data_IF_881661739039
#
_entry.id   IF_881661739039
#
_cell.length_a   1.000
_cell.length_b   1.000
_cell.length_c   1.000
_cell.angle_alpha   90.00
_cell.angle_beta   90.00
_cell.angle_gamma   90.00
#
_symmetry.space_group_name_H-M   'P 1'
#
loop_
_entity.id
_entity.type
_entity.pdbx_description
1 polymer ?
#
# COMPACT_ATOMS: atom_id res chain seq x y z
N UNK A 1 -49.04 -7.13 30.43
CA UNK A 1 -48.49 -8.20 29.41
C UNK A 1 -48.97 -7.38 27.69
N UNK A 2 -49.70 -6.28 27.79
CA UNK A 2 -50.03 -5.60 26.55
C UNK A 2 -48.22 -4.31 26.91
N UNK A 3 -48.28 -3.73 27.91
CA UNK A 3 -47.47 -2.89 27.99
C UNK A 3 -45.94 -3.00 27.96
N UNK A 4 -45.57 -4.44 28.48
CA UNK A 4 -44.53 -5.19 28.44
C UNK A 4 -43.72 -5.13 26.78
N UNK A 5 -45.03 -5.79 26.45
CA UNK A 5 -44.88 -6.15 24.55
C UNK A 5 -44.92 -4.95 23.98
N UNK A 6 -45.71 -3.56 24.43
CA UNK A 6 -44.86 -2.36 24.01
C UNK A 6 -43.47 -1.67 23.96
N UNK A 7 -43.31 -1.99 25.24
CA UNK A 7 -42.22 -1.35 25.18
C UNK A 7 -40.64 -2.00 24.64
N UNK A 8 -41.05 -3.33 24.63
CA UNK A 8 -39.74 -4.48 23.58
C UNK A 8 -39.96 -4.03 22.43
N UNK A 9 -41.18 -3.12 21.83
CA UNK A 9 -41.10 -3.07 20.24
C UNK A 9 -40.65 -2.00 20.29
N UNK A 10 -40.93 -0.84 20.87
CA UNK A 10 -40.34 0.28 21.05
C UNK A 10 -38.74 0.40 21.11
N UNK A 11 -38.49 -0.33 22.02
CA UNK A 11 -37.15 -0.60 22.28
C UNK A 11 -35.98 -1.19 21.12
N UNK A 12 -36.95 -2.16 20.31
CA UNK A 12 -36.78 -2.95 19.17
C UNK A 12 -36.09 -1.81 18.17
N UNK A 13 -37.54 -0.78 17.90
CA UNK A 13 -37.27 -0.15 17.13
C UNK A 13 -36.58 0.97 16.83
N UNK A 14 -36.23 1.75 18.27
CA UNK A 14 -34.93 2.35 18.67
C UNK A 14 -33.32 1.79 18.13
N UNK A 15 -33.56 0.39 18.49
CA UNK A 15 -32.03 -0.25 18.15
C UNK A 15 -31.88 -0.52 16.46
N UNK A 16 -33.03 -0.37 16.31
CA UNK A 16 -32.63 -0.64 14.34
C UNK A 16 -32.83 0.27 13.85
N UNK A 17 -33.44 1.94 14.67
CA UNK A 17 -33.35 3.14 13.72
C UNK A 17 -31.91 3.72 13.93
N UNK A 18 -31.14 3.17 15.10
CA UNK A 18 -29.83 3.89 15.38
C UNK A 18 -28.81 2.75 14.63
N UNK A 19 -29.06 1.59 14.35
CA UNK A 19 -28.50 0.51 13.53
C UNK A 19 -28.09 1.11 12.61
N UNK A 20 -29.21 1.63 11.35
CA UNK A 20 -29.15 1.75 10.17
C UNK A 20 -28.65 3.53 9.85
N UNK A 21 -28.90 4.05 11.06
CA UNK A 21 -28.09 5.21 11.26
C UNK A 21 -26.18 5.70 11.32
N UNK A 22 -26.05 4.16 12.28
CA UNK A 22 -24.23 4.74 11.74
C UNK A 22 -23.76 4.35 10.52
N UNK A 23 -23.27 5.52 10.14
CA UNK A 23 -22.50 5.15 9.15
C UNK A 23 -21.66 4.19 8.55
N UNK A 24 -21.46 2.96 7.98
CA UNK A 24 -20.24 2.88 8.01
C UNK A 24 -19.14 3.40 7.37
N UNK A 25 -18.20 3.54 8.46
CA UNK A 25 -17.28 4.16 7.69
C UNK A 25 -15.93 3.60 7.07
N UNK A 26 -15.84 3.59 5.72
CA UNK A 26 -14.87 2.85 4.96
C UNK A 26 -13.74 2.90 5.76
N UNK A 27 -13.05 1.75 5.59
CA UNK A 27 -11.84 1.82 6.81
C UNK A 27 -10.81 2.38 5.63
N UNK A 28 -9.96 2.96 6.40
CA UNK A 28 -8.62 3.42 5.54
C UNK A 28 -6.95 3.07 5.97
N UNK A 29 -6.38 3.04 5.04
CA UNK A 29 -5.28 2.72 5.36
C UNK A 29 -4.24 3.33 5.94
N UNK A 30 -3.90 2.53 6.90
CA UNK A 30 -2.58 3.07 8.21
C UNK A 30 -1.37 2.20 7.84
N UNK A 31 -0.47 3.27 8.20
CA UNK A 31 1.06 2.66 8.31
C UNK A 31 1.69 3.89 8.97
N UNK A 32 2.88 3.44 8.57
CA UNK A 32 4.20 3.88 9.27
C UNK A 32 5.31 4.17 8.48
N UNK A 33 5.83 5.35 8.42
CA UNK A 33 7.18 5.66 7.36
C UNK A 33 8.68 5.69 8.61
N UNK A 34 9.91 4.57 8.47
CA UNK A 34 10.58 4.77 9.32
C UNK A 34 11.83 5.23 8.43
N UNK A 35 12.42 6.67 8.74
CA UNK A 35 13.17 7.06 8.29
C UNK A 35 14.73 6.61 8.83
N UNK A 36 15.89 6.06 7.39
CA UNK A 36 16.88 5.88 7.28
C UNK A 36 18.27 6.84 7.46
N UNK A 37 17.67 7.97 6.96
CA UNK A 37 18.33 9.45 7.08
C UNK A 37 18.00 10.43 7.24
N UNK A 38 18.38 11.50 6.96
CA UNK A 38 17.89 13.00 6.92
C UNK A 38 16.95 12.92 5.64
N UNK A 39 16.04 13.31 5.84
CA UNK A 39 15.14 13.11 5.00
C UNK A 39 15.12 14.45 3.86
N UNK A 40 14.36 13.89 2.06
CA UNK A 40 14.89 14.97 1.47
C UNK A 40 13.56 15.87 1.61
N UNK A 41 13.47 17.08 0.40
CA UNK A 41 11.92 17.36 0.19
C UNK A 41 10.98 16.51 -0.45
N UNK A 42 9.80 16.92 0.22
CA UNK A 42 8.99 16.29 -0.19
C UNK A 42 8.86 16.64 -1.70
N UNK A 43 8.05 15.59 -2.27
CA UNK A 43 7.53 15.16 -3.90
C UNK A 43 6.13 14.94 -4.37
N UNK A 44 5.65 14.62 -4.97
CA UNK A 44 4.48 14.29 -5.55
C UNK A 44 4.31 13.09 -5.58
N UNK A 45 2.90 12.70 -5.15
CA UNK A 45 2.88 10.87 -5.32
C UNK A 45 2.84 10.44 -6.40
N UNK A 46 2.80 11.27 -7.53
CA UNK A 46 2.94 11.17 -8.68
C UNK A 46 4.09 10.44 -9.64
N UNK A 47 5.04 11.25 -9.06
CA UNK A 47 6.71 10.95 -8.89
C UNK A 47 6.91 9.84 -8.28
N UNK A 48 6.45 9.22 -7.84
CA UNK A 48 6.49 7.96 -7.02
C UNK A 48 6.71 6.84 -7.44
N UNK A 49 7.72 6.10 -8.10
CA UNK A 49 7.58 4.76 -9.01
C UNK A 49 7.72 3.88 -8.08
N UNK A 50 6.63 2.67 -8.16
CA UNK A 50 6.91 1.40 -7.77
C UNK A 50 7.97 0.42 -8.33
N UNK A 51 8.40 -0.30 -7.51
CA UNK A 51 9.58 -1.06 -8.16
C UNK A 51 9.33 -2.65 -7.55
N UNK A 52 9.30 -3.62 -8.72
CA UNK A 52 9.39 -4.92 -8.53
C UNK A 52 10.33 -5.60 -7.57
N UNK A 53 10.36 -6.57 -6.50
CA UNK A 53 11.43 -7.60 -6.96
C UNK A 53 12.14 -7.60 -7.78
N UNK A 54 13.63 -7.00 -7.86
CA UNK A 54 14.31 -7.13 -9.10
C UNK A 54 14.54 -5.99 -10.30
N UNK A 55 13.19 -5.13 -10.27
CA UNK A 55 13.18 -4.65 -11.08
C UNK A 55 13.99 -2.70 -10.42
N UNK A 56 14.31 -3.30 -9.08
CA UNK A 56 14.66 -1.69 -8.78
C UNK A 56 16.05 -1.45 -9.30
N UNK A 57 16.47 0.08 -9.23
CA UNK A 57 17.81 0.22 -10.06
C UNK A 57 18.79 0.27 -9.32
N UNK A 58 20.05 -0.47 -9.82
CA UNK A 58 21.09 -0.90 -8.81
C UNK A 58 21.71 0.42 -8.39
N UNK A 59 21.53 1.71 -8.68
CA UNK A 59 22.02 3.34 -8.02
C UNK A 59 21.00 3.48 -7.15
N UNK A 60 20.59 3.67 -5.95
CA UNK A 60 19.63 4.47 -4.86
C UNK A 60 20.65 4.63 -3.76
N UNK A 61 19.39 5.64 -3.43
CA UNK A 61 20.09 5.84 -1.72
C UNK A 61 18.65 5.46 -1.19
N UNK A 62 18.74 4.46 0.10
CA UNK A 62 17.57 4.66 1.39
C UNK A 62 17.16 5.71 1.56
N UNK A 63 15.56 5.94 1.60
CA UNK A 63 15.21 7.30 2.10
C UNK A 63 14.74 6.86 3.87
N UNK A 64 14.31 5.38 3.50
CA UNK A 64 13.63 4.69 4.34
C UNK A 64 12.51 3.29 4.69
N UNK A 65 11.61 2.80 4.94
CA UNK A 65 11.27 1.79 5.42
C UNK A 65 9.77 2.03 5.29
N UNK A 66 8.74 1.77 4.96
CA UNK A 66 7.36 1.31 5.08
C UNK A 66 6.38 0.65 5.38
N UNK A 67 5.25 0.55 6.34
CA UNK A 67 5.22 -0.32 6.42
C UNK A 67 2.98 -0.12 6.55
N UNK A 68 2.33 -0.65 6.10
CA UNK A 68 1.38 -0.33 5.77
C UNK A 68 0.12 -1.64 5.74
N UNK A 69 -0.80 -1.13 6.17
CA UNK A 69 -2.23 -2.06 6.29
C UNK A 69 -3.37 -1.49 6.18
N UNK A 70 -4.40 -1.70 5.38
CA UNK A 70 -5.65 -1.70 5.50
C UNK A 70 -6.80 -3.07 5.33
N UNK A 71 -7.57 -3.26 6.41
CA UNK A 71 -8.12 -4.18 6.88
C UNK A 71 -9.31 -3.89 5.14
N UNK A 72 -9.61 -5.42 4.55
CA UNK A 72 -10.41 -5.45 3.75
C UNK A 72 -11.24 -6.72 4.27
N UNK A 73 -12.12 -7.27 3.85
CA UNK A 73 -12.63 -8.36 3.83
C UNK A 73 -12.82 -9.24 2.67
N UNK A 74 -12.75 -8.26 1.48
CA UNK A 74 -12.67 -9.06 0.58
C UNK A 74 -11.40 -8.68 -0.77
N UNK A 75 -10.59 -9.01 -1.54
CA UNK A 75 -10.00 -8.44 -2.51
C UNK A 75 -10.46 -7.75 -3.90
N UNK A 76 -10.71 -6.63 -4.03
CA UNK A 76 -10.79 -5.62 -4.74
C UNK A 76 -9.58 -4.80 -5.24
N UNK A 77 -9.86 -4.33 -6.59
CA UNK A 77 -9.01 -3.36 -6.87
C UNK A 77 -9.00 -1.93 -6.36
N UNK A 78 -10.56 -1.32 -6.27
CA UNK A 78 -9.86 -0.44 -5.14
C UNK A 78 -9.53 -0.21 -4.03
N UNK A 79 -9.50 -1.20 -3.08
CA UNK A 79 -8.72 -1.71 -1.80
C UNK A 79 -7.79 -1.16 -2.21
N UNK A 80 -6.74 -2.11 -3.37
CA UNK A 80 -5.41 -2.53 -3.37
C UNK A 80 -5.25 -1.04 -3.56
N UNK A 81 -6.03 -0.06 -4.87
CA UNK A 81 -5.13 1.07 -4.89
C UNK A 81 -5.40 2.05 -4.56
N UNK A 82 -6.50 2.23 -3.16
CA UNK A 82 -6.17 2.95 -1.91
C UNK A 82 -4.97 2.26 -1.11
N UNK A 83 -4.42 1.42 -0.98
CA UNK A 83 -3.41 0.77 0.00
C UNK A 83 -2.27 1.51 -0.77
N UNK A 84 -1.93 1.65 -2.50
CA UNK A 84 -0.96 2.29 -3.01
C UNK A 84 -0.58 3.25 -3.35
N UNK A 85 -2.11 4.53 -3.55
CA UNK A 85 -1.86 5.50 -3.05
C UNK A 85 -1.00 6.09 -1.66
N UNK A 86 -1.89 5.48 -0.78
CA UNK A 86 -1.32 6.02 0.53
C UNK A 86 -0.12 5.56 0.52
N UNK A 87 0.39 4.21 0.44
CA UNK A 87 2.11 4.44 0.34
C UNK A 87 2.84 5.09 -0.66
N UNK A 88 2.43 5.44 -1.74
CA UNK A 88 2.96 6.27 -2.36
C UNK A 88 3.05 7.74 -1.52
N UNK A 89 1.76 8.25 -1.44
CA UNK A 89 1.91 9.48 -0.23
C UNK A 89 2.59 9.62 0.76
N UNK A 90 3.56 8.38 1.64
CA UNK A 90 4.23 8.60 2.55
C UNK A 90 5.35 8.70 2.07
N UNK A 91 5.64 7.97 0.80
CA UNK A 91 7.31 7.89 0.46
C UNK A 91 7.38 9.14 0.01
N UNK A 92 6.38 9.89 -0.34
CA UNK A 92 6.44 11.38 -1.34
C UNK A 92 6.46 12.15 -0.29
N UNK A 93 6.27 12.14 0.82
CA UNK A 93 5.94 12.91 1.69
C UNK A 93 7.74 13.08 2.28
N UNK A 94 8.38 11.71 2.42
CA UNK A 94 9.53 11.73 3.02
C UNK A 94 10.87 12.04 1.95
N UNK A 95 10.13 12.29 0.42
CA UNK A 95 11.09 12.68 -0.15
C UNK A 95 11.28 11.76 -1.30
N UNK A 96 11.34 10.44 -1.22
CA UNK A 96 11.34 9.08 -1.60
C UNK A 96 10.74 9.44 -3.35
N UNK A 97 11.57 9.19 -4.60
CA UNK A 97 10.78 9.15 -5.81
C UNK A 97 10.75 7.24 -6.26
N UNK A 98 10.96 6.45 -5.38
CA UNK A 98 10.78 5.52 -5.60
C UNK A 98 10.58 4.55 -4.08
N UNK A 99 9.79 3.51 -4.66
CA UNK A 99 9.41 2.34 -3.56
C UNK A 99 9.89 0.96 -4.60
N UNK A 100 11.04 0.42 -3.59
CA UNK A 100 11.32 -1.12 -3.56
C UNK A 100 10.25 -2.08 -2.62
N UNK A 101 9.30 -2.68 -3.80
CA UNK A 101 8.34 -3.18 -2.45
C UNK A 101 8.96 -4.96 -2.03
N UNK A 102 8.48 -5.48 -1.09
CA UNK A 102 9.33 -6.48 -0.57
C UNK A 102 8.19 -7.55 -0.18
N UNK A 103 7.24 -7.13 0.37
CA UNK A 103 5.56 -7.18 0.48
C UNK A 103 4.40 -6.81 -0.06
N UNK A 104 3.85 -7.44 -0.48
CA UNK A 104 2.48 -6.90 -1.26
C UNK A 104 0.96 -8.03 -1.47
N UNK A 105 0.57 -7.34 -0.42
CA UNK A 105 -0.29 -9.05 -0.58
C UNK A 105 -1.76 -8.52 0.01
N UNK A 106 -2.76 -9.74 -0.19
CA UNK A 106 -3.88 -9.54 0.61
C UNK A 106 -3.64 -11.31 1.72
N UNK A 107 -4.22 -11.23 2.47
CA UNK A 107 -4.34 -12.34 3.61
C UNK A 107 -4.77 -13.66 2.77
N UNK A 108 -4.09 -14.80 3.32
CA UNK A 108 -4.93 -15.59 2.19
C UNK A 108 -6.58 -15.95 2.88
N UNK A 109 -7.14 -16.89 1.78
CA UNK A 109 -8.78 -17.51 1.62
C UNK A 109 -9.33 -17.68 3.32
N UNK A 110 -7.93 -18.28 3.89
CA UNK A 110 -8.17 -19.20 5.17
C UNK A 110 -8.65 -18.66 6.58
N UNK A 111 -8.25 -17.28 6.23
CA UNK A 111 -8.66 -16.25 7.42
C UNK A 111 -9.54 -15.76 7.25
N UNK A 112 -10.29 -15.71 8.79
CA UNK A 112 -11.55 -14.93 8.94
C UNK A 112 -11.59 -13.81 8.18
N UNK A 113 -12.55 -13.03 7.44
CA UNK A 113 -12.95 -12.03 6.91
C UNK A 113 -12.95 -10.78 7.86
N UNK A 114 -13.44 -10.95 9.13
CA UNK A 114 -13.08 -9.90 10.14
C UNK A 114 -11.36 -9.93 10.87
N UNK A 115 -10.60 -10.41 10.05
CA UNK A 115 -9.00 -10.45 10.12
C UNK A 115 -8.23 -10.29 8.87
N UNK A 116 -8.97 -10.38 7.77
CA UNK A 116 -8.22 -10.42 6.49
C UNK A 116 -7.96 -8.79 6.24
N UNK A 117 -6.50 -9.08 5.99
CA UNK A 117 -5.96 -7.28 5.20
C UNK A 117 -5.06 -7.09 4.22
N UNK A 118 -4.87 -6.11 3.60
CA UNK A 118 -3.81 -5.67 2.52
C UNK A 118 -2.61 -5.48 3.24
N UNK A 119 -1.83 -5.98 3.25
CA UNK A 119 -0.42 -5.73 3.99
C UNK A 119 0.43 -5.63 3.02
N UNK A 120 0.88 -3.81 3.15
CA UNK A 120 2.63 -3.75 2.18
C UNK A 120 3.18 -3.25 3.11
N UNK A 121 4.48 -4.52 2.95
CA UNK A 121 6.42 -3.65 3.08
C UNK A 121 7.09 -3.17 1.97
N UNK A 122 7.87 -2.16 2.32
CA UNK A 122 8.57 -1.90 1.48
C UNK A 122 9.30 -1.04 1.82
N UNK A 123 10.90 -0.46 0.88
CA UNK A 123 11.84 0.57 1.34
C UNK A 123 11.45 1.60 0.12
N UNK A 124 11.27 2.68 0.39
CA UNK A 124 11.14 3.95 0.02
C UNK A 124 12.99 4.52 0.03
N UNK A 125 12.75 4.48 -1.69
CA UNK A 125 14.42 5.00 -2.58
C UNK A 125 14.31 6.53 -2.67
N UNK A 126 15.22 6.76 -2.88
CA UNK A 126 15.81 7.94 -4.38
C UNK A 126 16.74 7.22 -4.76
N UNK A 127 15.97 7.44 -6.45
CA UNK A 127 17.09 7.28 -7.39
C UNK A 127 17.34 7.92 -8.12
N UNK A 128 18.39 8.29 -9.37
CA UNK A 128 18.98 9.34 -9.91
C UNK A 128 18.28 8.65 -11.73
N UNK A 129 17.36 9.29 -12.11
CA UNK A 129 17.24 8.77 -13.33
C UNK A 129 17.34 8.57 -14.31
N UNK A 130 18.52 9.34 -14.66
CA UNK A 130 19.63 9.61 -15.77
C UNK A 130 20.94 8.12 -16.19
N UNK A 131 20.89 7.53 -14.87
CA UNK A 131 21.49 6.63 -13.92
C UNK A 131 20.86 5.17 -13.99
N UNK A 132 19.70 5.05 -14.14
CA UNK A 132 18.89 3.97 -14.89
C UNK A 132 18.99 3.55 -16.01
N UNK A 133 18.80 4.85 -17.12
CA UNK A 133 18.12 4.28 -18.64
C UNK A 133 19.40 3.96 -19.00
N UNK A 134 20.55 4.35 -18.72
CA UNK A 134 22.16 3.75 -19.54
C UNK A 134 22.80 2.51 -18.64
N UNK A 135 21.85 2.42 -17.34
CA UNK A 135 22.19 0.83 -16.99
C UNK A 135 21.39 -0.23 -17.88
N UNK A 136 19.73 0.06 -17.90
CA UNK A 136 18.91 -0.72 -19.01
C UNK A 136 19.86 -0.81 -20.25
N UNK A 137 20.32 0.03 -20.97
CA UNK A 137 21.46 -0.40 -22.38
C UNK A 137 21.92 -1.21 -22.01
N UNK A 138 23.15 -1.21 -20.63
CA UNK A 138 23.96 -2.24 -20.82
C UNK A 138 23.61 -4.11 -19.91
N UNK A 139 22.50 -3.74 -19.59
CA UNK A 139 21.89 -4.77 -19.26
C UNK A 139 21.16 -5.74 -20.79
N UNK A 140 20.69 -5.28 -21.44
CA UNK A 140 20.41 -5.31 -22.67
C UNK A 140 21.13 -6.05 -23.81
N UNK A 141 22.62 -5.21 -23.92
CA UNK A 141 23.64 -5.40 -24.53
C UNK A 141 24.38 -6.11 -24.07
N UNK A 142 24.57 -6.99 -22.61
CA UNK A 142 24.66 -7.78 -22.34
C UNK A 142 24.51 -9.13 -22.55
N UNK A 143 22.91 -8.97 -22.17
CA UNK A 143 22.09 -9.95 -22.44
C UNK A 143 22.14 -10.24 -24.16
N UNK A 144 22.52 -9.59 -24.90
CA UNK A 144 22.64 -9.63 -26.55
C UNK A 144 23.31 -10.96 -26.70
N UNK A 145 24.95 -10.19 -26.07
CA UNK A 145 25.94 -10.66 -26.29
C UNK A 145 26.35 -11.91 -25.87
N UNK A 146 25.55 -12.28 -24.76
CA UNK A 146 25.41 -13.58 -24.08
C UNK A 146 24.76 -14.63 -25.37
N UNK A 147 23.40 -14.16 -26.07
CA UNK A 147 23.04 -15.27 -26.79
C UNK A 147 23.43 -15.67 -28.11
N UNK A 148 24.72 -14.87 -28.49
CA UNK A 148 25.59 -14.98 -29.50
C UNK A 148 26.50 -15.90 -29.47
N UNK A 149 26.88 -16.60 -28.17
CA UNK A 149 28.01 -17.44 -27.98
C UNK A 149 27.14 -18.98 -27.97
N UNK A 150 26.57 -19.21 -28.75
CA UNK A 150 26.03 -20.38 -28.72
C UNK A 150 25.96 -20.97 -30.15
#
# INVERSE_FOLDING_TARGET
MMRTLLSVSVAALIVAVIYFTVPSVPDTPKGIFLPANTGKPALSPDDVHLFLPGSVPMAYETVGYIHAQLHAPQVTGQNQNMLLQYVQQLAAQSGANGIAVILFGHTLPTVPSAQAVYAFQGKAIYYVPNLYSSQLTLQMEIKRKSCHVF
#
